data_IF_470234935345
#
_entry.id   IF_470234935345
#
_cell.length_a   1.000
_cell.length_b   1.000
_cell.length_c   1.000
_cell.angle_alpha   90.00
_cell.angle_beta   90.00
_cell.angle_gamma   90.00
#
_symmetry.space_group_name_H-M   'P 1'
#
loop_
_entity.id
_entity.type
_entity.pdbx_description
1 polymer ?
#
# COMPACT_ATOMS: atom_id res chain seq x y z
N UNK A 1 -25.97 0.23 -9.08
CA UNK A 1 -25.10 0.96 -9.49
C UNK A 1 -23.95 0.28 -9.72
N UNK A 2 -23.52 0.69 -11.16
CA UNK A 2 -21.89 0.05 -11.30
C UNK A 2 -21.40 1.08 -10.49
N UNK A 3 -20.51 0.49 -9.46
CA UNK A 3 -19.63 1.10 -8.65
C UNK A 3 -18.49 1.99 -10.07
N UNK A 4 -18.56 3.20 -9.14
CA UNK A 4 -17.84 4.18 -10.49
C UNK A 4 -16.59 4.04 -10.20
N UNK A 5 -15.74 3.81 -11.06
CA UNK A 5 -14.48 3.23 -11.00
C UNK A 5 -13.60 4.38 -10.75
N UNK A 6 -13.01 4.65 -9.35
CA UNK A 6 -12.65 5.89 -8.65
C UNK A 6 -10.86 5.51 -8.63
N UNK A 7 -10.47 6.56 -9.38
CA UNK A 7 -8.38 6.68 -9.45
C UNK A 7 -8.26 5.54 -8.35
N UNK A 8 -6.62 5.18 -8.37
CA UNK A 8 -6.02 4.86 -7.26
C UNK A 8 -4.45 5.52 -7.62
N UNK A 9 -4.32 5.85 -6.33
CA UNK A 9 -3.02 7.06 -6.09
C UNK A 9 -1.84 5.73 -5.16
N UNK A 10 -0.89 5.09 -6.04
CA UNK A 10 0.01 4.84 -5.78
C UNK A 10 1.18 5.25 -5.08
N UNK A 11 1.62 5.36 -3.62
CA UNK A 11 2.89 6.03 -3.23
C UNK A 11 3.95 4.90 -2.89
N UNK A 12 5.15 5.21 -3.43
CA UNK A 12 6.35 4.35 -3.33
C UNK A 12 7.48 5.15 -2.95
N UNK A 13 7.37 4.98 -1.88
CA UNK A 13 8.78 5.36 -0.74
C UNK A 13 10.10 4.73 -2.01
N UNK A 14 11.30 5.74 -1.56
CA UNK A 14 12.34 5.56 -2.09
C UNK A 14 12.94 4.43 -1.10
N UNK A 15 14.09 3.53 -1.79
CA UNK A 15 14.90 3.28 -1.58
C UNK A 15 15.77 3.35 -0.19
N UNK A 16 16.17 2.38 0.92
CA UNK A 16 17.45 2.37 1.82
C UNK A 16 18.45 3.44 1.19
N UNK A 17 18.62 4.51 1.84
CA UNK A 17 19.72 5.25 1.47
C UNK A 17 20.88 5.33 2.82
N UNK A 18 22.07 5.38 2.44
CA UNK A 18 23.09 5.14 4.00
C UNK A 18 22.43 5.90 5.21
N UNK A 19 21.96 7.10 5.03
CA UNK A 19 21.31 7.75 6.15
C UNK A 19 19.78 7.18 6.90
N UNK A 20 18.92 6.33 6.16
CA UNK A 20 17.71 6.07 6.43
C UNK A 20 18.32 5.03 6.98
N UNK A 21 19.28 4.30 6.90
CA UNK A 21 19.57 3.10 8.04
C UNK A 21 20.05 3.52 9.15
N UNK A 22 20.83 4.83 9.23
CA UNK A 22 21.05 5.15 10.67
C UNK A 22 19.90 6.01 11.23
N UNK A 23 19.21 6.26 10.25
CA UNK A 23 18.07 7.04 11.17
C UNK A 23 18.40 8.43 10.98
N UNK A 24 19.18 9.04 10.17
CA UNK A 24 19.46 10.68 9.68
C UNK A 24 17.97 10.69 9.23
N UNK A 25 17.69 11.94 8.85
CA UNK A 25 16.79 12.67 8.57
C UNK A 25 17.27 12.91 7.10
N UNK A 26 17.32 12.82 6.25
CA UNK A 26 17.50 13.11 4.97
C UNK A 26 16.38 13.73 3.92
N UNK A 27 16.66 14.77 3.86
CA UNK A 27 15.67 16.27 3.17
C UNK A 27 16.59 16.53 1.77
N UNK A 28 17.10 17.38 1.51
CA UNK A 28 17.76 17.66 0.14
C UNK A 28 19.11 17.24 -0.23
N UNK A 29 19.43 16.54 0.85
CA UNK A 29 20.35 16.21 0.62
C UNK A 29 20.97 14.72 -0.41
N UNK A 30 21.32 15.05 -1.57
CA UNK A 30 20.89 13.81 -2.00
C UNK A 30 21.96 12.78 -2.37
N UNK A 31 21.27 12.02 -1.64
CA UNK A 31 22.23 10.40 -1.44
C UNK A 31 21.72 9.63 -2.38
N UNK A 32 22.58 8.24 -3.03
CA UNK A 32 22.56 7.29 -3.74
C UNK A 32 21.99 5.65 -2.59
N UNK A 33 21.24 5.11 -3.28
CA UNK A 33 20.70 4.00 -2.63
C UNK A 33 21.81 3.02 -2.22
N UNK A 34 21.18 2.74 -1.26
CA UNK A 34 22.06 1.31 -1.05
C UNK A 34 22.02 0.51 -2.14
N UNK A 35 22.84 -0.95 -2.17
CA UNK A 35 22.71 -2.33 -2.63
C UNK A 35 21.16 -2.59 -2.68
N UNK A 36 20.83 -2.55 -0.74
CA UNK A 36 19.83 -3.30 -0.48
C UNK A 36 18.46 -2.50 -1.15
N UNK A 37 18.93 -0.66 -1.11
CA UNK A 37 17.70 -0.06 -1.61
C UNK A 37 17.64 -0.66 -3.58
N UNK A 38 18.45 -1.00 -3.82
CA UNK A 38 18.14 -1.21 -4.88
C UNK A 38 17.65 -1.92 -5.20
N UNK A 39 17.88 -3.18 -4.73
CA UNK A 39 17.22 -4.70 -4.89
C UNK A 39 15.55 -4.67 -4.44
N UNK A 40 15.90 -3.75 -3.05
CA UNK A 40 14.01 -3.48 -2.66
C UNK A 40 13.25 -2.79 -3.49
N UNK A 41 14.09 -1.74 -4.85
CA UNK A 41 13.53 -0.67 -5.83
C UNK A 41 12.83 -1.45 -6.65
N UNK A 42 13.91 -2.83 -7.74
CA UNK A 42 13.06 -3.55 -8.02
C UNK A 42 12.17 -4.09 -8.13
N UNK A 43 12.09 -4.85 -6.90
CA UNK A 43 10.68 -5.74 -5.97
C UNK A 43 9.05 -5.05 -5.93
N UNK A 44 9.51 -3.45 -5.87
CA UNK A 44 8.63 -2.68 -6.28
C UNK A 44 7.79 -2.66 -7.81
N UNK A 45 8.99 -3.10 -8.40
CA UNK A 45 8.51 -3.09 -10.24
C UNK A 45 7.44 -4.57 -10.66
N UNK A 46 8.10 -5.40 -9.68
CA UNK A 46 7.57 -6.55 -10.13
C UNK A 46 5.94 -7.10 -8.88
N UNK A 47 6.07 -6.00 -7.69
CA UNK A 47 4.92 -5.64 -7.43
C UNK A 47 3.68 -4.62 -7.90
N UNK A 48 3.98 -3.92 -9.04
CA UNK A 48 3.71 -2.99 -9.92
C UNK A 48 3.31 -3.66 -11.30
N UNK A 49 3.41 -4.87 -11.57
CA UNK A 49 3.75 -5.37 -12.87
C UNK A 49 2.35 -5.43 -13.06
N UNK A 50 1.66 -5.35 -14.56
CA UNK A 50 0.48 -4.86 -15.00
C UNK A 50 -0.82 -4.09 -14.42
N UNK A 51 0.23 -2.89 -13.31
CA UNK A 51 -0.41 -2.05 -13.44
C UNK A 51 -0.60 -0.92 -14.26
N UNK A 52 -1.67 -0.28 -14.84
CA UNK A 52 -1.56 0.51 -15.94
C UNK A 52 -1.75 2.19 -15.37
N UNK A 53 -1.16 3.10 -15.45
CA UNK A 53 -0.49 4.49 -15.11
C UNK A 53 -1.19 5.18 -16.18
N UNK A 54 -1.87 6.13 -15.58
CA UNK A 54 -1.88 7.53 -16.58
C UNK A 54 -1.14 8.43 -16.02
N UNK A 55 -0.45 8.19 -15.05
CA UNK A 55 0.63 9.29 -14.70
C UNK A 55 1.67 8.75 -13.67
N UNK A 56 2.86 8.50 -13.99
CA UNK A 56 3.96 8.33 -13.08
C UNK A 56 4.63 9.58 -12.72
N UNK A 57 4.71 9.98 -11.85
CA UNK A 57 5.23 11.45 -11.16
C UNK A 57 6.70 10.44 -10.73
N UNK A 58 7.80 11.69 -10.64
CA UNK A 58 9.14 11.17 -9.27
C UNK A 58 9.46 12.53 -8.67
N UNK A 59 10.26 12.45 -8.00
CA UNK A 59 10.70 13.37 -7.31
C UNK A 59 12.83 13.78 -7.78
N UNK A 60 12.93 14.67 -7.76
CA UNK A 60 14.08 14.96 -8.69
C UNK A 60 15.33 14.71 -7.54
N UNK A 61 15.29 13.90 -6.64
CA UNK A 61 16.68 13.30 -5.88
C UNK A 61 16.74 12.10 -6.08
N UNK A 62 17.80 12.14 -6.49
CA UNK A 62 18.26 10.70 -7.12
C UNK A 62 17.80 9.04 -6.52
N UNK A 63 17.75 9.10 -4.95
CA UNK A 63 17.04 7.99 -4.40
C UNK A 63 16.01 8.04 -5.39
N UNK A 64 14.67 8.74 -5.13
CA UNK A 64 13.57 8.64 -5.58
C UNK A 64 13.76 8.47 -6.93
N UNK A 65 14.50 9.09 -7.94
CA UNK A 65 14.27 9.24 -9.29
C UNK A 65 15.27 7.14 -9.92
N UNK A 66 15.94 6.79 -9.17
CA UNK A 66 16.97 5.51 -9.01
C UNK A 66 15.48 4.43 -8.52
N UNK A 67 14.95 4.80 -7.73
CA UNK A 67 14.16 3.82 -7.70
C UNK A 67 12.86 3.83 -8.63
N UNK A 68 12.05 4.67 -8.92
CA UNK A 68 11.60 4.90 -10.19
C UNK A 68 12.08 3.79 -11.32
N UNK A 69 13.36 4.19 -11.75
CA UNK A 69 13.83 3.87 -12.67
C UNK A 69 14.44 2.36 -12.54
N UNK A 70 14.28 2.06 -11.46
CA UNK A 70 14.71 0.26 -11.29
C UNK A 70 13.81 -0.59 -11.10
N UNK A 71 12.31 0.03 -10.57
CA UNK A 71 10.96 -0.20 -10.83
C UNK A 71 10.51 -0.13 -12.32
N UNK A 72 10.67 -0.08 -12.86
CA UNK A 72 11.03 -0.23 -14.48
C UNK A 72 9.92 0.99 -14.94
N UNK A 73 9.80 2.63 -14.20
CA UNK A 73 9.04 3.10 -14.71
C UNK A 73 9.68 4.73 -15.19
N UNK A 74 11.01 4.54 -15.08
CA UNK A 74 11.89 5.68 -15.30
C UNK A 74 12.12 6.68 -16.81
N UNK A 75 11.60 6.01 -17.77
CA UNK A 75 11.19 6.18 -19.26
C UNK A 75 9.65 6.93 -19.47
N UNK A 76 8.88 6.31 -18.05
CA UNK A 76 7.45 7.27 -18.14
C UNK A 76 7.14 8.25 -17.25
N UNK A 77 8.19 8.18 -16.44
CA UNK A 77 8.25 9.53 -15.17
C UNK A 77 8.42 10.71 -15.49
N UNK A 78 7.62 11.60 -15.01
CA UNK A 78 7.88 12.91 -15.10
C UNK A 78 8.15 13.56 -13.75
N UNK A 79 9.46 14.02 -13.76
CA UNK A 79 10.28 14.71 -12.36
C UNK A 79 9.17 16.17 -11.78
N UNK A 80 9.04 15.79 -10.84
CA UNK A 80 8.16 16.74 -10.14
C UNK A 80 8.67 17.41 -8.76
N UNK A 81 9.24 18.79 -8.79
CA UNK A 81 10.33 19.16 -7.77
C UNK A 81 9.46 19.37 -6.44
N UNK A 82 8.17 19.44 -6.43
CA UNK A 82 7.07 19.39 -5.36
C UNK A 82 6.90 18.32 -4.85
N UNK A 83 7.45 16.75 -5.11
CA UNK A 83 8.00 16.06 -4.36
C UNK A 83 8.80 15.60 -3.55
N UNK A 84 9.82 16.63 -3.30
CA UNK A 84 11.34 16.59 -2.71
C UNK A 84 10.22 16.08 -0.77
N UNK A 85 11.19 15.98 -0.58
CA UNK A 85 11.12 15.39 1.39
C UNK A 85 10.77 16.78 1.70
N UNK A 86 10.65 16.47 2.98
CA UNK A 86 10.57 17.83 3.98
C UNK A 86 11.93 18.02 4.31
N UNK A 87 11.92 19.63 3.92
CA UNK A 87 13.52 19.95 4.09
C UNK A 87 13.87 20.68 5.57
N UNK A 88 14.54 19.63 6.22
CA UNK A 88 14.80 19.75 7.17
C UNK A 88 15.74 21.08 8.31
N UNK A 89 16.44 21.56 7.26
CA UNK A 89 17.17 23.32 7.22
C UNK A 89 18.25 22.25 8.23
N UNK A 90 18.66 22.87 9.66
CA UNK A 90 19.74 22.77 10.39
C UNK A 90 19.34 21.43 11.40
N UNK A 91 18.42 20.74 10.72
CA UNK A 91 18.18 19.01 11.14
C UNK A 91 18.81 18.26 9.77
N UNK A 92 19.08 18.79 8.69
CA UNK A 92 19.12 17.77 7.80
C UNK A 92 20.88 16.79 8.46
N UNK A 93 20.93 15.44 8.07
CA UNK A 93 21.92 14.24 8.92
C UNK A 93 21.86 14.34 9.89
N UNK A 94 21.04 14.63 11.47
CA UNK A 94 20.81 14.78 12.03
C UNK A 94 20.00 13.68 12.94
N UNK A 95 20.35 12.78 13.75
CA UNK A 95 19.23 12.04 14.53
C UNK A 95 18.25 12.35 15.45
N UNK A 96 17.24 11.94 15.67
CA UNK A 96 16.24 12.31 16.66
C UNK A 96 16.71 12.27 17.68
N UNK A 97 18.01 11.19 18.28
CA UNK A 97 18.32 11.47 19.78
C UNK A 97 19.05 12.98 19.48
N UNK A 98 20.13 13.12 18.50
CA UNK A 98 21.06 14.00 18.38
C UNK A 98 19.84 15.79 18.49
N UNK A 99 18.93 15.61 17.85
CA UNK A 99 17.42 16.79 17.99
C UNK A 99 17.33 17.29 19.31
N UNK A 100 16.88 15.58 20.22
CA UNK A 100 16.40 15.58 21.34
C UNK A 100 17.24 16.08 22.41
N UNK A 101 18.48 15.74 22.18
CA UNK A 101 19.47 16.30 23.40
C UNK A 101 19.83 18.04 23.46
N UNK A 102 19.42 18.78 22.47
CA UNK A 102 19.25 20.81 22.20
C UNK A 102 17.68 20.65 22.50
N UNK A 103 16.68 20.04 22.28
CA UNK A 103 15.56 19.89 21.99
C UNK A 103 14.42 18.88 22.46
N UNK A 104 14.56 18.72 23.97
CA UNK A 104 13.99 16.57 24.10
C UNK A 104 12.29 17.19 23.75
N UNK A 105 11.40 18.08 24.13
CA UNK A 105 10.31 18.17 23.49
C UNK A 105 9.80 18.52 21.97
N UNK A 106 10.76 18.33 21.13
CA UNK A 106 10.55 18.48 19.89
C UNK A 106 10.02 17.41 18.90
N UNK A 107 9.59 17.72 18.01
CA UNK A 107 8.43 16.75 17.22
C UNK A 107 8.35 17.20 15.92
N UNK A 108 8.47 16.43 14.66
CA UNK A 108 8.42 16.65 13.02
C UNK A 108 7.32 17.62 12.92
N UNK A 109 6.38 16.71 12.77
CA UNK A 109 4.97 17.28 12.53
C UNK A 109 4.08 18.15 13.19
N UNK A 110 4.34 18.53 14.30
CA UNK A 110 4.50 19.93 15.44
C UNK A 110 4.97 20.90 14.89
N UNK A 111 6.61 21.39 15.00
CA UNK A 111 7.14 21.87 15.32
C UNK A 111 7.95 22.28 14.15
N UNK A 112 8.30 21.30 13.16
CA UNK A 112 9.00 21.63 11.75
C UNK A 112 9.98 21.24 12.24
N UNK A 113 11.41 21.84 11.45
CA UNK A 113 12.54 22.19 11.32
C UNK A 113 13.21 24.08 11.51
N UNK A 114 13.90 24.25 12.10
CA UNK A 114 14.78 25.37 12.15
C UNK A 114 15.71 25.83 10.66
N UNK A 115 15.31 27.03 10.15
CA UNK A 115 15.91 26.82 8.44
C UNK A 115 15.38 25.97 7.57
N UNK A 116 14.25 25.16 8.17
CA UNK A 116 13.63 24.58 7.25
C UNK A 116 12.25 24.68 6.65
N UNK A 117 11.36 23.76 6.33
CA UNK A 117 10.16 24.00 5.98
C UNK A 117 9.50 23.26 7.49
N UNK A 118 7.87 24.02 7.53
CA UNK A 118 7.50 24.16 8.68
C UNK A 118 5.96 23.02 7.98
N UNK A 119 5.61 22.73 9.15
CA UNK A 119 4.25 21.85 8.78
C UNK A 119 3.69 22.61 7.58
N UNK A 120 2.83 23.37 7.75
CA UNK A 120 2.07 24.16 7.36
C UNK A 120 2.81 24.28 5.53
N UNK A 121 3.90 24.55 5.88
CA UNK A 121 4.64 24.74 4.17
C UNK A 121 4.80 23.67 3.41
N UNK A 122 4.84 22.56 3.91
CA UNK A 122 4.94 20.94 3.43
C UNK A 122 3.70 20.93 3.24
N UNK A 123 2.78 20.93 4.33
CA UNK A 123 1.43 20.26 3.57
C UNK A 123 0.82 21.35 2.32
N UNK A 124 1.09 22.63 2.49
CA UNK A 124 0.40 23.52 1.22
C UNK A 124 1.19 23.11 0.03
N UNK A 125 2.30 22.66 0.10
CA UNK A 125 3.54 21.76 -0.82
C UNK A 125 2.45 20.26 -1.49
N UNK A 126 1.94 19.82 -0.63
CA UNK A 126 1.36 18.36 -0.83
C UNK A 126 0.20 18.42 -1.65
N UNK A 127 -0.80 19.43 -1.17
CA UNK A 127 -1.84 20.29 -1.18
C UNK A 127 -1.87 20.67 -2.63
N UNK A 128 -0.86 21.01 -3.69
CA UNK A 128 -1.00 21.15 -5.01
C UNK A 128 -0.33 20.39 -5.55
N UNK A 129 0.34 18.83 -4.87
CA UNK A 129 0.26 18.07 -5.58
C UNK A 129 -1.12 17.02 -5.64
N UNK A 130 -1.50 17.11 -4.46
CA UNK A 130 -3.13 16.30 -4.48
C UNK A 130 -4.20 17.05 -5.30
N UNK A 131 -4.64 18.60 -5.33
CA UNK A 131 -5.20 19.07 -6.35
C UNK A 131 -4.61 18.90 -7.81
N UNK A 132 -3.45 18.52 -8.39
CA UNK A 132 -3.01 17.95 -9.72
C UNK A 132 -3.31 16.93 -9.88
N UNK A 133 -2.88 15.90 -8.72
CA UNK A 133 -3.31 14.52 -9.35
C UNK A 133 -4.95 13.96 -9.28
N UNK A 134 -5.33 14.96 -8.69
CA UNK A 134 -7.21 14.70 -8.28
C UNK A 134 -8.02 14.50 -9.58
N UNK A 135 -7.08 15.83 -10.56
CA UNK A 135 -7.11 16.32 -12.15
C UNK A 135 -7.09 15.10 -12.93
N UNK A 136 -6.60 14.27 -12.47
CA UNK A 136 -6.02 13.05 -13.43
C UNK A 136 -7.13 12.01 -13.47
N UNK A 137 -7.39 11.87 -14.76
CA UNK A 137 -8.35 10.52 -14.74
C UNK A 137 -7.53 9.48 -15.00
N UNK A 138 -7.87 8.37 -14.00
CA UNK A 138 -6.78 6.96 -14.19
C UNK A 138 -5.93 6.99 -12.85
N UNK A 139 -5.17 5.66 -12.63
CA UNK A 139 -4.58 5.73 -11.39
C UNK A 139 -2.90 6.66 -11.90
N UNK A 140 -2.11 6.94 -10.89
CA UNK A 140 -1.22 7.59 -10.59
C UNK A 140 -0.46 6.68 -9.76
N UNK A 141 0.95 6.81 -10.08
CA UNK A 141 2.11 6.15 -9.67
C UNK A 141 3.21 7.27 -8.95
N UNK A 142 2.97 7.64 -7.76
CA UNK A 142 3.91 8.93 -6.90
C UNK A 142 5.53 7.88 -6.46
N UNK A 143 7.11 8.04 -7.01
CA UNK A 143 8.07 7.82 -6.32
C UNK A 143 8.42 9.34 -5.51
N UNK A 144 8.71 8.88 -4.31
CA UNK A 144 9.16 10.09 -2.98
C UNK A 144 9.71 9.86 -2.15
N UNK A 145 9.74 10.41 -1.33
CA UNK A 145 10.70 10.11 0.31
C UNK A 145 9.41 10.21 1.37
N UNK A 146 9.80 9.68 2.74
CA UNK A 146 8.79 9.91 3.96
C UNK A 146 8.25 10.75 4.49
N UNK A 147 8.69 11.56 4.80
CA UNK A 147 7.56 12.58 5.78
C UNK A 147 6.80 13.59 4.50
N UNK A 148 7.36 13.22 3.32
CA UNK A 148 6.44 13.98 2.55
C UNK A 148 5.38 13.28 2.11
N UNK A 149 5.35 11.72 1.71
CA UNK A 149 3.94 10.56 1.15
C UNK A 149 3.14 10.37 2.71
N UNK A 150 3.54 11.03 3.83
CA UNK A 150 3.40 11.09 5.31
C UNK A 150 1.89 12.36 4.67
N UNK A 151 2.62 13.15 5.04
CA UNK A 151 2.07 14.42 4.48
C UNK A 151 0.91 14.28 3.74
N UNK A 152 1.40 13.52 2.16
CA UNK A 152 -0.02 13.58 0.80
C UNK A 152 -1.11 12.50 1.84
N UNK A 153 -0.67 11.93 2.72
CA UNK A 153 -1.73 10.82 2.90
C UNK A 153 -2.55 11.75 3.72
N UNK A 154 -2.14 12.17 4.68
CA UNK A 154 -2.79 13.18 5.48
C UNK A 154 -3.75 14.35 4.87
N UNK A 155 -3.12 15.09 3.71
CA UNK A 155 -3.81 16.18 2.97
C UNK A 155 -4.79 15.50 2.30
N UNK A 156 -4.60 14.37 1.36
CA UNK A 156 -5.31 13.78 0.40
C UNK A 156 -6.85 13.18 1.19
N UNK A 157 -6.49 12.91 2.65
CA UNK A 157 -8.03 12.81 4.13
C UNK A 157 -8.45 13.75 4.25
N UNK A 158 -8.11 15.13 4.11
CA UNK A 158 -8.30 15.91 4.02
C UNK A 158 -8.20 16.35 5.98
N UNK A 159 -7.13 15.88 6.33
CA UNK A 159 -6.52 16.05 7.56
C UNK A 159 -5.56 16.80 7.54
N UNK A 160 -5.18 17.61 8.74
CA UNK A 160 -4.04 18.56 8.88
C UNK A 160 -2.82 17.95 8.66
N UNK A 161 -1.70 18.66 8.14
CA UNK A 161 -0.21 18.10 8.02
C UNK A 161 0.30 16.86 9.46
N UNK A 162 0.23 17.71 10.57
CA UNK A 162 0.19 16.68 11.77
C UNK A 162 0.06 15.67 12.01
N UNK A 163 -1.30 15.07 11.04
CA UNK A 163 -1.55 13.52 10.93
C UNK A 163 -0.55 12.66 10.55
N UNK A 164 0.11 13.49 9.46
CA UNK A 164 1.17 12.75 9.05
C UNK A 164 2.24 11.55 9.99
N UNK A 165 2.23 12.35 11.52
CA UNK A 165 2.89 11.43 12.06
C UNK A 165 2.30 9.66 12.94
N UNK A 166 0.59 9.67 12.05
CA UNK A 166 0.51 8.30 12.67
C UNK A 166 0.74 7.29 11.43
N UNK A 167 1.49 7.57 10.72
CA UNK A 167 1.52 6.89 9.08
C UNK A 167 3.02 6.56 8.90
N UNK A 168 3.47 5.03 9.76
CA UNK A 168 4.55 4.98 9.49
C UNK A 168 4.59 4.56 8.51
N UNK A 169 5.89 4.46 7.43
CA UNK A 169 6.18 4.53 6.45
C UNK A 169 7.90 3.92 6.02
N UNK A 170 8.27 2.53 5.48
CA UNK A 170 9.09 1.85 5.46
C UNK A 170 9.85 2.11 3.89
N UNK A 171 11.18 1.87 3.76
CA UNK A 171 11.76 2.66 2.79
C UNK A 171 11.73 1.49 1.53
N UNK A 172 11.27 1.65 0.28
CA UNK A 172 10.62 1.00 -0.79
C UNK A 172 9.48 0.35 -0.40
N UNK A 173 8.75 0.87 0.24
CA UNK A 173 7.26 0.52 0.94
C UNK A 173 6.45 0.78 -0.45
N UNK A 174 5.37 0.62 -0.99
CA UNK A 174 4.22 0.71 -1.78
C UNK A 174 3.19 0.76 -0.61
N UNK A 175 2.08 2.26 -1.22
CA UNK A 175 1.10 2.33 -0.26
C UNK A 175 -0.17 2.66 -1.40
N UNK A 176 -1.14 2.79 -0.98
CA UNK A 176 -2.37 3.05 -2.19
C UNK A 176 -3.61 3.45 -1.30
N UNK A 177 -3.83 5.15 -1.77
CA UNK A 177 -4.91 6.24 -1.55
C UNK A 177 -5.93 5.97 -2.56
N UNK A 178 -7.23 6.26 -2.43
CA UNK A 178 -8.47 5.84 -3.02
C UNK A 178 -9.67 6.75 -2.76
N UNK A 179 -10.57 6.13 -3.04
CA UNK A 179 -11.77 6.49 -2.34
C UNK A 179 -13.02 5.38 -2.24
N UNK A 180 -14.03 5.89 -1.10
CA UNK A 180 -14.91 4.98 -0.91
C UNK A 180 -16.04 4.93 -1.94
N UNK A 181 -16.33 3.93 -2.62
CA UNK A 181 -17.60 4.49 -3.61
C UNK A 181 -17.72 5.82 -4.40
N UNK A 182 -17.21 6.65 -4.32
CA UNK A 182 -17.10 7.85 -5.57
C UNK A 182 -15.91 8.92 -4.67
N UNK A 183 -15.49 9.91 -5.47
CA UNK A 183 -14.88 11.06 -5.44
C UNK A 183 -15.02 11.96 -3.92
N UNK A 184 -16.09 11.91 -3.40
CA UNK A 184 -16.22 12.67 -2.05
C UNK A 184 -15.79 11.67 -0.60
N UNK A 185 -15.28 10.83 -0.42
CA UNK A 185 -14.90 10.09 0.02
C UNK A 185 -13.56 9.38 0.58
N UNK A 186 -12.38 10.45 0.52
CA UNK A 186 -10.80 10.02 0.23
C UNK A 186 -10.55 8.84 1.55
N UNK A 187 -9.85 8.17 0.71
CA UNK A 187 -9.37 6.65 1.34
C UNK A 187 -8.33 6.12 1.21
N UNK A 188 -7.72 5.73 2.60
CA UNK A 188 -6.70 4.56 2.42
C UNK A 188 -7.17 3.42 1.90
N UNK A 189 -6.53 2.69 0.80
CA UNK A 189 -6.75 1.16 0.23
C UNK A 189 -5.52 0.13 1.09
N UNK A 190 -4.65 0.59 1.38
CA UNK A 190 -3.62 0.31 1.96
C UNK A 190 -2.29 0.77 2.21
N UNK A 191 -1.94 0.37 3.00
CA UNK A 191 -0.57 1.31 3.09
C UNK A 191 0.68 0.56 3.98
N UNK A 192 2.03 1.04 3.63
CA UNK A 192 2.90 0.99 4.43
C UNK A 192 3.46 -1.22 3.65
N UNK A 193 3.09 -1.72 2.95
CA UNK A 193 2.97 -2.49 1.85
C UNK A 193 4.54 -2.83 1.99
N UNK A 194 5.52 -3.48 2.33
CA UNK A 194 6.65 -3.57 2.44
C UNK A 194 7.18 -4.67 2.55
N UNK A 195 8.62 -5.26 1.54
CA UNK A 195 8.82 -6.30 1.55
C UNK A 195 9.84 -6.77 2.67
N UNK A 196 9.40 -7.46 3.50
CA UNK A 196 9.74 -7.97 4.96
C UNK A 196 11.01 -9.23 5.32
N UNK A 197 11.18 -9.87 3.69
CA UNK A 197 12.19 -10.85 3.31
C UNK A 197 11.78 -12.15 3.36
N UNK A 198 10.16 -12.22 3.70
CA UNK A 198 9.63 -13.26 3.74
C UNK A 198 9.17 -13.90 2.08
N UNK A 199 9.40 -15.32 2.05
CA UNK A 199 8.86 -15.34 -0.02
C UNK A 199 7.41 -15.72 0.60
N UNK A 200 6.25 -14.36 0.47
CA UNK A 200 4.83 -14.82 -0.41
C UNK A 200 4.92 -13.44 -1.37
N UNK A 201 4.40 -13.91 -2.33
CA UNK A 201 4.26 -12.66 -3.32
C UNK A 201 2.77 -12.74 -2.92
N UNK A 202 2.40 -11.32 -2.91
CA UNK A 202 0.73 -10.64 -2.27
C UNK A 202 0.57 -11.01 -3.62
N UNK A 203 0.06 -11.71 -4.20
CA UNK A 203 -0.42 -11.54 -5.54
C UNK A 203 -2.01 -10.80 -5.24
N UNK A 204 -1.85 -9.39 -5.71
CA UNK A 204 -3.29 -8.33 -5.70
C UNK A 204 -4.19 -8.85 -6.92
N UNK A 205 -4.04 -9.91 -7.36
CA UNK A 205 -5.16 -10.51 -8.14
C UNK A 205 -5.74 -11.89 -7.56
N UNK A 206 -5.00 -12.11 -6.47
CA UNK A 206 -5.26 -13.70 -5.73
C UNK A 206 -6.64 -13.95 -4.91
N UNK A 207 -7.75 -14.41 -5.43
CA UNK A 207 -8.85 -14.63 -4.58
C UNK A 207 -8.74 -15.16 -3.37
N UNK A 208 -9.60 -14.67 -2.19
CA UNK A 208 -9.47 -15.39 -0.77
C UNK A 208 -8.99 -16.93 -1.00
N UNK A 209 -8.66 -17.77 -0.02
CA UNK A 209 -8.18 -19.17 0.17
C UNK A 209 -9.52 -19.83 0.33
N UNK A 210 -10.44 -19.25 0.98
CA UNK A 210 -12.03 -19.80 1.10
C UNK A 210 -12.53 -20.03 -0.58
N UNK A 211 -11.80 -19.52 -1.54
CA UNK A 211 -12.61 -20.18 -2.62
C UNK A 211 -11.99 -21.42 -3.81
N UNK A 212 -10.36 -21.63 -2.97
CA UNK A 212 -9.83 -22.37 -3.58
C UNK A 212 -9.91 -23.96 -2.85
N UNK A 213 -11.03 -23.95 -1.97
CA UNK A 213 -11.20 -25.50 -1.36
C UNK A 213 -11.90 -26.12 -1.89
N UNK A 214 -12.91 -26.34 -3.03
CA UNK A 214 -14.21 -27.16 -3.70
C UNK A 214 -13.24 -27.76 -4.53
N UNK A 215 -12.13 -27.88 -5.41
CA UNK A 215 -11.98 -28.63 -6.18
C UNK A 215 -10.74 -30.00 -5.95
N UNK A 216 -11.18 -30.65 -4.65
CA UNK A 216 -10.48 -32.14 -4.41
C UNK A 216 -11.48 -32.89 -3.29
N UNK A 217 -11.15 -33.83 -4.22
CA UNK A 217 -11.83 -35.39 -3.79
C UNK A 217 -12.96 -35.84 -4.20
N UNK A 218 -13.16 -36.26 -5.49
CA UNK A 218 -14.11 -37.42 -5.93
C UNK A 218 -13.08 -38.22 -5.54
N UNK A 219 -14.17 -39.38 -4.95
CA UNK A 219 -13.66 -41.09 -4.57
C UNK A 219 -13.71 -41.84 -5.99
N UNK A 220 -12.47 -42.37 -7.00
CA UNK A 220 -12.88 -43.03 -7.93
C UNK A 220 -12.94 -44.37 -7.18
N UNK A 221 -14.24 -44.84 -7.32
CA UNK A 221 -14.11 -46.31 -7.02
C UNK A 221 -13.43 -47.60 -7.86
N UNK A 222 -12.93 -48.25 -7.52
CA UNK A 222 -11.80 -49.13 -7.91
C UNK A 222 -13.10 -50.38 -8.56
N UNK A 223 -12.83 -51.16 -9.24
CA UNK A 223 -13.11 -52.25 -9.99
C UNK A 223 -12.15 -53.14 -10.56
N UNK A 224 -11.94 -54.31 -9.51
CA UNK A 224 -11.14 -55.35 -9.34
C UNK A 224 -11.43 -56.44 -11.53
N UNK A 225 -10.35 -56.78 -11.90
CA UNK A 225 -10.04 -57.73 -12.78
C UNK A 225 -9.01 -57.58 -13.40
N UNK A 226 -8.30 -57.84 -13.74
CA UNK A 226 -7.44 -59.94 -14.10
C UNK A 226 -5.87 -59.57 -14.27
N UNK A 227 -5.30 -60.44 -14.12
CA UNK A 227 -3.96 -60.93 -14.39
C UNK A 227 -3.56 -61.33 -15.67
N UNK A 228 -2.75 -60.65 -16.77
CA UNK A 228 -1.80 -61.20 -17.56
C UNK A 228 -1.34 -60.19 -18.50
N UNK A 229 -0.05 -59.89 -18.05
CA UNK A 229 1.32 -60.80 -19.22
C UNK A 229 2.06 -60.13 -20.19
N UNK A 230 3.42 -59.91 -20.11
CA UNK A 230 4.50 -59.61 -20.68
C UNK A 230 5.06 -58.58 -21.82
N UNK A 231 5.96 -57.75 -21.28
CA UNK A 231 6.97 -57.24 -22.49
C UNK A 231 6.63 -56.15 -23.26
N UNK A 232 7.37 -55.18 -22.52
CA UNK A 232 8.64 -54.39 -23.51
C UNK A 232 8.67 -54.10 -25.51
N UNK A 233 9.40 -52.65 -25.94
CA UNK A 233 9.65 -51.89 -24.61
C UNK A 233 9.38 -50.95 -26.53
N UNK A 234 9.90 -49.71 -26.07
CA UNK A 234 10.25 -48.36 -27.00
C UNK A 234 9.59 -46.91 -27.15
N UNK A 235 10.56 -45.99 -26.55
CA UNK A 235 10.74 -44.95 -27.54
C UNK A 235 9.80 -44.05 -28.70
N UNK A 236 9.42 -43.15 -28.88
CA UNK A 236 8.63 -42.61 -29.84
C UNK A 236 7.97 -40.90 -29.39
N UNK A 237 9.18 -40.08 -29.17
CA UNK A 237 9.08 -38.91 -29.67
C UNK A 237 8.61 -38.06 -31.02
N UNK A 238 8.01 -36.98 -30.52
CA UNK A 238 7.29 -36.06 -31.92
C UNK A 238 5.92 -36.60 -32.59
N UNK A 239 5.37 -35.66 -32.14
CA UNK A 239 4.32 -34.62 -33.35
C UNK A 239 3.42 -35.37 -33.99
N UNK A 240 2.15 -34.77 -34.03
CA UNK A 240 1.42 -34.06 -35.07
C UNK A 240 0.26 -33.47 -34.54
N UNK A 241 0.34 -32.15 -34.56
CA UNK A 241 -0.87 -31.50 -34.89
C UNK A 241 -1.64 -31.50 -36.30
N UNK A 242 -3.33 -31.88 -36.09
CA UNK A 242 -3.45 -31.10 -37.04
C UNK A 242 -5.20 -31.91 -37.05
N UNK A 243 -6.01 -30.60 -36.70
CA UNK A 243 -7.51 -30.29 -37.12
C UNK A 243 -8.23 -31.21 -37.20
N UNK A 244 -9.55 -31.48 -36.63
CA UNK A 244 -10.52 -31.71 -37.64
C UNK A 244 -11.98 -31.42 -36.28
N UNK A 245 -12.47 -30.17 -36.89
CA UNK A 245 -13.95 -29.87 -36.80
C UNK A 245 -14.97 -30.40 -36.27
N UNK A 246 -15.82 -29.69 -35.75
CA UNK A 246 -17.22 -29.46 -35.84
C UNK A 246 -18.19 -30.38 -34.67
N UNK A 247 -18.99 -29.48 -34.26
CA UNK A 247 -20.63 -29.79 -33.45
C UNK A 247 -21.00 -30.49 -32.29
N UNK A 248 -21.77 -30.04 -31.81
CA UNK A 248 -23.37 -30.57 -31.05
C UNK A 248 -23.28 -30.37 -29.77
N UNK A 249 -24.35 -29.69 -29.51
CA UNK A 249 -25.41 -29.38 -28.16
C UNK A 249 -24.68 -29.78 -26.46
N UNK A 250 -25.02 -28.91 -26.58
CA UNK A 250 -26.44 -28.86 -25.50
C UNK A 250 -25.90 -29.00 -24.05
N UNK A 251 -26.52 -27.83 -23.29
CA UNK A 251 -26.60 -28.25 -21.49
C UNK A 251 -27.02 -27.05 -21.04
N UNK A 252 -27.87 -26.36 -20.82
CA UNK A 252 -28.79 -26.72 -19.63
C UNK A 252 -28.91 -25.92 -18.42
N UNK A 253 -28.99 -24.69 -18.08
CA UNK A 253 -29.05 -23.83 -16.97
C UNK A 253 -29.56 -24.33 -15.68
N UNK A 254 -29.06 -24.41 -15.18
CA UNK A 254 -29.22 -25.03 -13.39
C UNK A 254 -28.98 -23.51 -12.60
N UNK A 255 -30.29 -23.34 -11.82
CA UNK A 255 -30.29 -21.77 -10.87
C UNK A 255 -29.58 -22.31 -9.78
N UNK A 256 -28.60 -21.33 -9.63
CA UNK A 256 -28.38 -21.60 -7.92
C UNK A 256 -29.17 -20.94 -7.28
N UNK A 257 -29.49 -21.79 -6.52
CA UNK A 257 -30.02 -21.45 -5.23
C UNK A 257 -29.10 -20.58 -4.30
N UNK A 258 -29.54 -19.75 -3.47
CA UNK A 258 -28.76 -18.85 -2.58
C UNK A 258 -29.68 -19.47 -1.51
N UNK A 259 -29.45 -20.66 -0.52
CA UNK A 259 -29.42 -20.63 0.49
C UNK A 259 -28.55 -19.43 1.39
N UNK A 260 -29.36 -18.43 2.42
CA UNK A 260 -29.07 -17.84 3.33
C UNK A 260 -28.66 -18.99 4.76
N UNK A 261 -27.74 -18.99 4.98
CA UNK A 261 -27.37 -19.42 6.48
C UNK A 261 -27.05 -18.10 7.50
N UNK A 262 -28.16 -17.95 8.17
CA UNK A 262 -27.95 -17.44 9.72
C UNK A 262 -26.54 -17.41 10.13
N UNK A 263 -26.28 -16.37 10.19
CA UNK A 263 -24.93 -15.99 10.90
C UNK A 263 -25.43 -15.67 12.30
N UNK A 264 -25.47 -16.67 13.31
CA UNK A 264 -25.34 -16.39 14.75
C UNK A 264 -24.36 -15.79 15.40
N UNK A 265 -24.97 -14.58 15.73
CA UNK A 265 -23.74 -13.44 16.74
C UNK A 265 -23.71 -14.02 17.74
N UNK A 266 -22.88 -14.40 18.55
CA UNK A 266 -22.69 -14.34 19.96
C UNK A 266 -22.26 -12.85 20.55
N UNK A 267 -23.91 -12.74 21.13
CA UNK A 267 -23.13 -11.67 22.13
C UNK A 267 -22.72 -12.20 23.02
N UNK A 268 -21.91 -11.03 23.68
CA UNK A 268 -21.18 -10.68 25.09
C UNK A 268 -22.21 -9.97 25.65
N UNK A 269 -22.34 -11.24 27.07
CA UNK A 269 -23.15 -10.51 28.23
C UNK A 269 -22.96 -8.89 28.72
N UNK A 270 -23.68 -8.00 28.36
CA UNK A 270 -23.92 -6.62 29.29
C UNK A 270 -24.68 -7.39 30.55
N UNK A 271 -23.62 -7.28 31.52
CA UNK A 271 -23.76 -7.24 32.75
C UNK A 271 -23.06 -7.35 33.68
N UNK A 272 -21.91 -6.25 34.08
CA UNK A 272 -21.69 -6.01 35.29
C UNK A 272 -20.57 -4.69 35.49
N UNK A 273 -21.96 -4.05 35.80
CA UNK A 273 -21.62 -2.17 35.94
C UNK A 273 -21.82 -2.17 37.58
N UNK A 274 -20.75 -2.14 39.00
CA UNK A 274 -20.57 -1.38 39.64
C UNK A 274 -19.35 -1.16 40.73
N UNK A 275 -18.91 -0.09 41.03
CA UNK A 275 -18.14 0.27 41.77
C UNK A 275 -16.60 0.39 42.19
N UNK A 276 -16.17 1.81 41.43
CA UNK A 276 -15.09 2.69 42.33
C UNK A 276 -14.89 4.14 42.20
N UNK A 277 -16.09 4.95 42.36
CA UNK A 277 -15.59 6.58 41.93
C UNK A 277 -15.26 6.86 43.11
N UNK A 278 -14.01 7.24 43.25
CA UNK A 278 -13.40 8.14 44.93
C UNK A 278 -14.14 9.42 45.06
N UNK A 279 -14.95 9.81 46.51
CA UNK A 279 -15.62 10.67 46.41
C UNK A 279 -14.83 12.07 46.79
N UNK A 280 -15.33 13.04 45.97
CA UNK A 280 -15.33 14.84 46.63
C UNK A 280 -14.78 15.67 45.54
N UNK A 281 -15.50 16.32 44.81
CA UNK A 281 -15.82 17.80 44.94
C UNK A 281 -17.10 18.06 44.17
N UNK A 282 -18.11 19.02 44.97
CA UNK A 282 -18.89 19.42 44.42
C UNK A 282 -18.59 20.93 44.67
N UNK A 283 -18.78 22.11 43.90
CA UNK A 283 -19.53 23.19 43.89
C UNK A 283 -19.07 23.44 42.53
N UNK A 284 -21.13 23.78 41.79
CA UNK A 284 -21.73 24.60 41.71
C UNK A 284 -21.64 25.59 40.60
N UNK A 285 -22.38 25.72 39.09
CA UNK A 285 -22.82 27.04 38.70
C UNK A 285 -23.82 26.71 37.98
N UNK A 286 -24.85 27.05 38.53
CA UNK A 286 -26.39 27.05 37.80
C UNK A 286 -27.03 28.51 38.59
N UNK A 287 -26.88 29.76 37.45
CA UNK A 287 -27.76 30.45 37.12
C UNK A 287 -27.78 31.01 35.49
N UNK A 288 -28.84 30.53 34.96
CA UNK A 288 -29.09 31.24 34.03
C UNK A 288 -29.87 32.73 34.52
N UNK A 289 -29.73 34.02 34.23
CA UNK A 289 -30.23 35.51 34.03
C UNK A 289 -29.02 36.31 33.86
#
# INVERSE_FOLDING_TARGET
MASEIVPVIYLARHGETAWSVTGQHTGLTDLPLTKRGERNAARLGERLAGAVFAKVLTSPLQRAARTCELAGFGAVARVDRDLVEWNYGDYEGLRTAEIHAERPDWELFRDGCPNGESPERVGARADRVVSRVRAIKGNVLIFSSGHFLRVFAARWLGLEPVAGKFFMLDTASLSALSYEKDLSHPAIRFWNDAWDGTVEVFDLNRPPESEMRACVDVPRRRSKHDNRGTRTPSCGFAAKCRESNNRGEGAQTDRLIFSYRKVTVFATPRDQVAKRLPRGLSAALSHGL
#
